data_IF_873032366688
#
_entry.id   IF_873032366688
#
_cell.length_a   1.000
_cell.length_b   1.000
_cell.length_c   1.000
_cell.angle_alpha   90.00
_cell.angle_beta   90.00
_cell.angle_gamma   90.00
#
_symmetry.space_group_name_H-M   'P 1'
#
loop_
_entity.id
_entity.type
_entity.pdbx_description
1 polymer ?
#
# COMPACT_ATOMS: atom_id res chain seq x y z
N UNK A 1 7.97 2.64 -0.61
CA UNK A 1 7.89 3.17 -1.80
C UNK A 1 6.42 3.33 -1.83
N UNK A 2 6.63 5.18 -1.22
CA UNK A 2 5.14 5.55 -1.15
C UNK A 2 4.40 6.08 -2.61
N UNK A 3 3.21 5.75 -2.84
CA UNK A 3 2.54 6.25 -3.89
C UNK A 3 1.59 7.37 -3.98
N UNK A 4 2.21 8.66 -3.06
CA UNK A 4 2.06 10.14 -2.94
C UNK A 4 2.47 10.16 -4.58
N UNK A 5 1.93 9.96 -5.75
CA UNK A 5 3.24 10.61 -7.04
C UNK A 5 2.07 11.44 -7.29
N UNK A 6 2.79 12.72 -7.38
CA UNK A 6 2.01 13.56 -8.21
C UNK A 6 2.36 13.66 -9.61
N UNK A 7 1.07 14.20 -10.31
CA UNK A 7 1.72 13.72 -11.71
C UNK A 7 2.77 14.17 -12.51
N UNK A 8 3.28 15.15 -11.83
CA UNK A 8 4.89 15.30 -12.57
C UNK A 8 5.49 14.47 -12.12
N UNK A 9 5.57 13.57 -11.02
CA UNK A 9 6.98 12.74 -10.56
C UNK A 9 6.62 11.47 -11.08
N UNK A 10 5.16 10.90 -11.67
CA UNK A 10 5.12 9.82 -12.34
C UNK A 10 5.40 10.49 -13.75
N UNK A 11 5.10 11.39 -14.35
CA UNK A 11 5.79 11.57 -15.37
C UNK A 11 7.21 11.85 -15.61
N UNK A 12 7.99 12.03 -15.00
CA UNK A 12 9.47 11.63 -14.84
C UNK A 12 9.57 10.32 -15.03
N UNK A 13 9.04 9.04 -14.28
CA UNK A 13 9.09 7.92 -14.14
C UNK A 13 8.40 7.56 -15.35
N UNK A 14 7.47 7.80 -16.13
CA UNK A 14 7.39 7.66 -17.60
C UNK A 14 8.27 7.19 -18.65
N UNK A 15 8.60 8.86 -18.61
CA UNK A 15 9.79 9.57 -19.26
C UNK A 15 11.26 8.36 -19.01
N UNK A 16 11.43 7.76 -17.62
CA UNK A 16 12.74 6.92 -17.70
C UNK A 16 12.30 5.41 -18.37
N UNK A 17 11.08 5.01 -18.10
CA UNK A 17 11.04 3.77 -18.53
C UNK A 17 9.69 3.93 -19.34
N UNK A 18 10.16 4.46 -20.68
CA UNK A 18 8.78 4.72 -21.69
C UNK A 18 8.44 3.31 -22.56
N UNK A 19 9.43 2.59 -22.64
CA UNK A 19 9.51 1.20 -22.89
C UNK A 19 8.14 0.26 -22.69
N UNK A 20 8.15 0.30 -20.95
CA UNK A 20 7.12 0.06 -20.39
C UNK A 20 5.62 0.80 -19.68
N UNK A 21 6.03 2.22 -19.83
CA UNK A 21 4.43 2.30 -19.50
C UNK A 21 4.71 3.55 -20.36
N UNK A 22 3.15 4.47 -20.53
CA UNK A 22 2.97 5.77 -21.18
C UNK A 22 1.73 6.08 -21.07
N UNK A 23 1.27 7.23 -20.59
CA UNK A 23 0.11 7.82 -20.95
C UNK A 23 -0.10 9.13 -21.80
N UNK A 24 -0.82 8.01 -23.02
CA UNK A 24 -1.61 8.59 -24.08
C UNK A 24 -2.22 9.96 -23.70
N UNK A 25 -3.39 9.80 -22.83
CA UNK A 25 -4.06 10.85 -22.98
C UNK A 25 -4.29 10.86 -21.32
N UNK A 26 -4.89 12.58 -20.29
CA UNK A 26 -4.41 12.85 -19.31
C UNK A 26 -5.31 11.61 -18.14
N UNK A 27 -6.48 11.23 -18.62
CA UNK A 27 -7.24 10.16 -17.94
C UNK A 27 -6.81 8.46 -18.25
N UNK A 28 -5.71 8.38 -18.99
CA UNK A 28 -5.61 6.71 -19.97
C UNK A 28 -3.37 6.45 -18.91
N UNK A 29 -3.81 5.49 -18.15
CA UNK A 29 -2.41 4.69 -18.34
C UNK A 29 -2.15 3.84 -18.51
N UNK A 30 -1.24 3.66 -19.64
CA UNK A 30 -0.84 1.85 -20.31
C UNK A 30 0.04 1.98 -19.74
N UNK A 31 0.09 0.16 -18.91
CA UNK A 31 1.61 -0.17 -19.07
C UNK A 31 1.76 -1.33 -19.47
N UNK A 32 2.87 -2.29 -20.08
CA UNK A 32 3.23 -2.90 -21.37
C UNK A 32 4.08 -3.72 -20.03
N UNK A 33 3.32 -5.21 -20.53
CA UNK A 33 3.71 -6.30 -19.69
C UNK A 33 4.07 -7.61 -20.80
N UNK A 34 4.73 -8.68 -20.80
CA UNK A 34 5.11 -9.53 -21.48
C UNK A 34 4.29 -9.85 -22.44
N UNK A 35 3.39 -10.03 -22.42
CA UNK A 35 1.93 -10.69 -24.07
C UNK A 35 1.54 -9.46 -23.55
N UNK A 36 1.60 -7.96 -23.68
CA UNK A 36 0.17 -7.24 -24.09
C UNK A 36 0.67 -5.53 -23.22
N UNK A 37 -0.63 -4.91 -23.15
CA UNK A 37 -0.93 -3.51 -22.68
C UNK A 37 -1.76 -4.09 -21.85
N UNK A 38 -1.90 -3.42 -20.21
CA UNK A 38 -2.70 -3.28 -19.04
C UNK A 38 -3.24 -1.58 -19.63
N UNK A 39 -4.48 -1.46 -19.70
CA UNK A 39 -5.00 -0.22 -19.63
C UNK A 39 -5.65 0.26 -18.03
N UNK A 40 -5.74 1.38 -17.52
CA UNK A 40 -6.25 1.93 -16.69
C UNK A 40 -6.79 3.00 -16.97
N UNK A 41 -7.89 3.31 -16.84
CA UNK A 41 -8.72 4.31 -17.13
C UNK A 41 -8.97 5.13 -16.07
N UNK A 42 -8.66 6.57 -15.63
CA UNK A 42 -9.67 6.97 -14.79
C UNK A 42 -11.20 7.11 -15.02
N UNK A 43 -11.93 7.41 -13.60
CA UNK A 43 -13.15 7.35 -13.81
C UNK A 43 -13.46 8.57 -13.23
N UNK A 44 -14.58 9.33 -13.71
CA UNK A 44 -15.30 11.05 -13.43
C UNK A 44 -15.98 10.40 -11.78
N UNK A 45 -15.76 11.76 -10.99
CA UNK A 45 -15.42 13.14 -11.55
C UNK A 45 -13.50 13.24 -11.47
N UNK A 46 -13.58 14.07 -12.50
CA UNK A 46 -11.99 14.29 -12.22
C UNK A 46 -11.39 15.54 -11.66
N UNK A 47 -11.64 15.42 -10.12
CA UNK A 47 -11.45 16.24 -8.97
C UNK A 47 -10.22 15.72 -7.94
N UNK A 48 -9.71 16.32 -7.83
CA UNK A 48 -8.83 15.50 -6.99
C UNK A 48 -9.36 14.50 -6.02
N UNK A 49 -10.35 15.00 -5.20
CA UNK A 49 -10.87 14.14 -4.43
C UNK A 49 -11.99 13.35 -4.77
N UNK A 50 -12.02 13.51 -6.00
CA UNK A 50 -13.40 12.41 -6.35
C UNK A 50 -13.34 11.35 -7.48
N UNK A 51 -13.96 10.43 -7.62
CA UNK A 51 -13.42 9.74 -9.16
C UNK A 51 -12.20 8.53 -8.80
N UNK A 52 -11.72 8.63 -9.73
CA UNK A 52 -10.40 7.15 -9.65
C UNK A 52 -9.42 7.70 -10.30
N UNK A 53 -8.22 7.73 -10.18
CA UNK A 53 -6.95 8.36 -10.45
C UNK A 53 -6.26 7.70 -10.61
N UNK A 54 -5.46 6.74 -12.10
CA UNK A 54 -4.48 5.91 -11.89
C UNK A 54 -3.02 6.44 -12.12
N UNK A 55 -2.19 5.86 -11.41
CA UNK A 55 -0.63 6.24 -11.24
C UNK A 55 0.45 5.33 -11.69
N UNK A 56 1.04 5.76 -12.70
CA UNK A 56 2.58 4.75 -12.68
C UNK A 56 3.52 4.65 -11.46
N UNK A 57 3.45 3.70 -10.70
CA UNK A 57 4.48 3.93 -9.67
C UNK A 57 6.08 3.42 -9.83
N UNK A 58 6.28 2.91 -10.84
CA UNK A 58 7.05 1.84 -11.41
C UNK A 58 7.24 0.49 -11.49
N UNK A 59 8.45 -0.26 -11.64
CA UNK A 59 8.92 -1.30 -11.91
C UNK A 59 9.89 -2.10 -11.45
N UNK A 60 9.56 -3.08 -10.62
CA UNK A 60 10.69 -3.90 -9.89
C UNK A 60 10.94 -5.06 -10.25
N UNK A 61 11.99 -4.65 -10.51
CA UNK A 61 12.84 -5.71 -11.82
C UNK A 61 12.95 -7.34 -11.24
N UNK A 62 13.37 -7.32 -9.19
CA UNK A 62 13.53 -8.55 -8.53
C UNK A 62 12.28 -9.02 -8.47
N UNK A 63 11.17 -8.98 -8.98
CA UNK A 63 10.16 -9.57 -8.74
C UNK A 63 9.19 -9.52 -9.92
N UNK A 64 9.84 -8.74 -10.99
CA UNK A 64 9.28 -8.94 -12.26
C UNK A 64 7.68 -8.52 -12.01
N UNK A 65 7.33 -7.31 -11.70
CA UNK A 65 6.07 -6.44 -11.43
C UNK A 65 6.42 -4.80 -11.35
N UNK A 66 4.91 -4.44 -12.23
CA UNK A 66 4.66 -3.31 -11.85
C UNK A 66 3.78 -2.67 -10.99
N UNK A 67 4.04 -1.48 -10.73
CA UNK A 67 3.19 -1.37 -9.54
C UNK A 67 2.53 0.57 -9.65
N UNK A 68 1.37 0.12 -9.38
CA UNK A 68 0.01 0.97 -10.14
C UNK A 68 -0.21 1.59 -9.11
N UNK A 69 0.28 2.59 -8.57
CA UNK A 69 -0.89 3.42 -7.06
C UNK A 69 -2.58 4.44 -8.12
N UNK A 70 -3.41 4.07 -7.47
CA UNK A 70 -4.53 5.01 -7.57
C UNK A 70 -5.10 5.18 -6.34
N UNK A 71 -5.53 6.19 -6.60
CA UNK A 71 -6.91 7.28 -5.86
C UNK A 71 -8.75 7.45 -6.22
N UNK A 72 -9.05 6.40 -5.51
CA UNK A 72 -10.57 6.04 -5.64
C UNK A 72 -11.26 6.92 -4.39
N UNK A 73 -11.96 7.95 -4.86
CA UNK A 73 -12.59 9.08 -4.26
C UNK A 73 -11.19 9.77 -3.17
N UNK A 74 -11.70 9.40 -1.81
CA UNK A 74 -10.81 9.55 -0.79
C UNK A 74 -9.73 8.27 -0.58
N UNK A 75 -9.77 6.97 -1.04
CA UNK A 75 -9.12 6.75 -0.52
C UNK A 75 -7.73 6.36 -1.56
N UNK A 76 -6.31 6.62 -0.89
CA UNK A 76 -4.99 6.16 -1.73
C UNK A 76 -4.98 5.00 -1.28
N UNK A 77 -4.43 3.78 -2.56
CA UNK A 77 -4.63 2.89 -2.57
C UNK A 77 -3.61 1.93 -3.63
N UNK A 78 -3.51 1.03 -4.50
CA UNK A 78 -2.13 0.60 -5.25
C UNK A 78 -2.72 -0.87 -5.46
N UNK A 79 -2.54 -1.32 -6.76
CA UNK A 79 -2.41 -2.65 -7.60
C UNK A 79 -1.10 -3.30 -7.71
N UNK A 80 -0.83 -3.98 -8.07
CA UNK A 80 0.44 -4.55 -8.39
C UNK A 80 0.08 -5.45 -9.55
N UNK A 81 0.76 -5.01 -10.62
CA UNK A 81 0.45 -5.92 -12.31
C UNK A 81 1.50 -6.69 -12.61
N UNK A 82 1.48 -8.29 -12.81
CA UNK A 82 2.20 -8.99 -12.88
C UNK A 82 2.86 -8.91 -14.23
N UNK A 83 4.40 -8.86 -14.69
CA UNK A 83 4.62 -8.63 -15.54
C UNK A 83 4.60 -9.53 -16.34
N UNK A 84 4.65 -11.14 -16.38
CA UNK A 84 4.48 -12.27 -16.50
C UNK A 84 3.58 -12.39 -17.41
N UNK A 85 2.12 -11.97 -17.11
CA UNK A 85 0.89 -12.51 -17.52
C UNK A 85 -0.56 -11.52 -17.54
N UNK A 86 0.27 -9.79 -16.77
CA UNK A 86 -0.69 -9.25 -16.76
C UNK A 86 -1.97 -9.16 -15.81
N UNK A 87 -1.35 -10.29 -14.96
CA UNK A 87 -2.61 -10.48 -13.68
C UNK A 87 -2.23 -9.05 -12.53
N UNK A 88 -3.43 -8.59 -12.40
CA UNK A 88 -3.40 -7.51 -11.60
C UNK A 88 -4.21 -8.19 -9.92
N UNK A 89 -2.98 -7.41 -8.79
CA UNK A 89 -3.18 -7.69 -7.57
C UNK A 89 -3.50 -6.76 -6.61
N UNK A 90 -4.36 -6.60 -5.57
CA UNK A 90 -4.86 -5.59 -5.10
C UNK A 90 -3.19 -5.39 -3.96
N UNK A 91 -2.82 -4.23 -3.62
CA UNK A 91 -1.83 -3.44 -2.68
C UNK A 91 -2.00 -2.57 -2.03
N UNK A 92 -1.54 -1.53 -1.91
CA UNK A 92 -1.63 -0.30 -1.41
C UNK A 92 -0.89 0.71 -1.96
N UNK A 93 -1.19 2.16 -1.46
CA UNK A 93 -0.06 3.33 -1.65
C UNK A 93 1.00 2.63 -0.88
N UNK A 94 1.38 2.39 -0.13
CA UNK A 94 2.70 1.90 0.28
C UNK A 94 2.88 0.14 0.07
N UNK A 95 4.09 -0.52 -0.34
CA UNK A 95 4.34 -1.78 -0.68
C UNK A 95 5.81 -2.08 0.06
N UNK A 96 6.16 -2.65 1.14
CA UNK A 96 7.15 -3.36 1.56
C UNK A 96 7.06 -4.97 1.41
N UNK A 97 7.68 -5.06 0.08
CA UNK A 97 8.35 -6.48 0.38
C UNK A 97 9.34 -7.06 1.07
N UNK A 98 8.83 -8.24 1.46
CA UNK A 98 9.19 -9.37 2.63
C UNK A 98 11.11 -9.79 1.76
N UNK A 99 11.72 -10.26 2.74
CA UNK A 99 13.09 -10.48 2.05
C UNK A 99 13.14 -11.74 0.84
N UNK A 100 12.18 -12.48 0.92
CA UNK A 100 12.29 -13.38 0.20
C UNK A 100 11.07 -13.24 -0.97
N UNK A 101 10.66 -12.36 -0.77
CA UNK A 101 9.72 -11.63 -1.80
C UNK A 101 8.96 -12.80 -1.62
N UNK A 102 8.15 -13.21 -0.70
CA UNK A 102 7.33 -14.34 -1.29
C UNK A 102 5.89 -13.62 -0.49
N UNK A 103 6.02 -12.56 0.01
CA UNK A 103 5.18 -11.56 1.16
C UNK A 103 5.55 -9.84 0.97
N UNK A 104 4.29 -9.93 0.96
CA UNK A 104 4.70 -7.60 1.23
C UNK A 104 3.58 -7.30 1.85
N UNK A 105 3.71 -6.53 2.73
CA UNK A 105 2.79 -5.38 3.23
C UNK A 105 2.10 -4.58 2.44
N UNK A 106 1.21 -4.16 2.14
CA UNK A 106 0.11 -3.35 1.84
C UNK A 106 -0.31 -2.19 2.73
N UNK A 107 -0.32 -0.79 2.60
CA UNK A 107 -0.67 0.06 3.40
C UNK A 107 -1.52 1.08 2.39
N UNK A 108 -2.65 1.00 2.98
CA UNK A 108 -3.92 2.18 2.57
C UNK A 108 -4.01 3.44 3.02
N UNK A 109 -4.41 4.34 2.74
CA UNK A 109 -4.68 5.77 3.59
C UNK A 109 -6.09 5.89 3.10
N UNK A 110 -6.92 6.34 3.73
CA UNK A 110 -8.27 7.19 3.61
C UNK A 110 -8.31 8.79 3.67
N UNK A 111 -8.07 9.75 2.77
CA UNK A 111 -8.22 11.29 3.15
C UNK A 111 -8.56 11.56 4.38
N UNK A 112 -8.35 12.33 4.94
CA UNK A 112 -8.75 12.91 6.01
C UNK A 112 -8.52 11.80 7.22
N UNK A 113 -8.64 10.70 7.17
CA UNK A 113 -8.49 10.24 8.62
C UNK A 113 -6.67 10.01 9.51
N UNK A 114 -6.84 10.14 10.39
CA UNK A 114 -5.25 9.86 11.34
C UNK A 114 -5.19 8.44 11.35
N UNK A 115 -4.39 8.21 10.22
CA UNK A 115 -3.88 6.73 10.00
C UNK A 115 -3.99 6.43 8.90
N UNK A 116 -3.71 4.62 9.00
CA UNK A 116 -3.66 3.73 8.08
C UNK A 116 -3.73 2.82 7.89
N UNK A 117 -4.49 1.48 7.07
CA UNK A 117 -5.31 0.73 6.71
C UNK A 117 -3.56 0.09 6.55
N UNK A 118 -3.61 -1.76 7.27
CA UNK A 118 -2.21 -2.33 6.84
C UNK A 118 -3.25 -3.53 6.31
N UNK A 119 -2.66 -4.36 5.63
CA UNK A 119 -2.81 -5.88 4.91
C UNK A 119 -1.18 -6.20 4.77
N UNK A 120 -1.20 -7.59 5.38
CA UNK A 120 -0.43 -8.74 4.39
C UNK A 120 -0.87 -9.14 3.67
N UNK A 121 -0.19 -9.83 2.22
CA UNK A 121 -0.72 -10.30 1.33
C UNK A 121 0.74 -11.77 0.71
N UNK A 122 0.30 -12.66 0.98
CA UNK A 122 1.04 -13.60 0.11
C UNK A 122 1.48 -12.84 -1.72
N UNK A 123 2.60 -12.92 -2.18
CA UNK A 123 2.73 -12.59 -3.11
C UNK A 123 1.88 -13.86 -4.13
N UNK A 124 1.35 -12.62 -5.15
CA UNK A 124 -0.16 -13.42 -5.52
C UNK A 124 -0.97 -14.82 -5.17
N UNK A 125 -1.11 -14.50 -3.98
CA UNK A 125 -2.11 -15.14 -3.47
C UNK A 125 -3.04 -14.11 -2.43
N UNK A 126 -3.09 -15.17 -1.23
CA UNK A 126 -4.68 -14.53 -0.20
C UNK A 126 -3.57 -13.32 0.82
N UNK A 127 -4.34 -12.67 0.58
CA UNK A 127 -4.72 -11.93 2.02
C UNK A 127 -4.33 -12.59 3.63
N UNK A 128 -3.08 -12.18 4.21
CA UNK A 128 -2.91 -13.11 5.29
C UNK A 128 -3.49 -12.84 6.58
N UNK A 129 -3.38 -11.10 6.66
CA UNK A 129 -3.79 -10.36 8.05
C UNK A 129 -4.06 -9.37 7.30
N UNK A 130 -4.98 -8.40 8.17
CA UNK A 130 -5.62 -6.94 8.02
C UNK A 130 -5.62 -6.17 9.06
N UNK A 131 -5.24 -5.67 9.68
CA UNK A 131 -5.97 -4.34 10.73
C UNK A 131 -5.51 -2.46 10.20
N UNK A 132 -6.30 -2.11 11.14
CA UNK A 132 -5.26 -0.71 11.71
C UNK A 132 -4.12 -0.38 12.21
N UNK A 133 -3.49 0.58 11.37
CA UNK A 133 -2.05 0.82 12.13
C UNK A 133 -1.72 1.55 13.38
N UNK A 134 -2.73 0.94 14.25
CA UNK A 134 -2.68 1.70 15.61
C UNK A 134 -3.35 0.63 16.74
N UNK A 135 -3.70 1.03 17.93
CA UNK A 135 -4.07 1.11 18.59
C UNK A 135 -5.75 2.21 19.06
N UNK A 136 -6.76 1.48 18.75
CA UNK A 136 -7.79 2.54 19.05
C UNK A 136 -8.45 2.29 20.40
N UNK A 137 -8.83 3.59 20.97
CA UNK A 137 -9.68 3.34 22.04
C UNK A 137 -10.88 2.74 21.71
N UNK A 138 -11.45 1.72 23.17
CA UNK A 138 -12.61 1.15 23.47
C UNK A 138 -13.67 2.38 23.26
N UNK A 139 -15.23 2.46 22.67
CA UNK A 139 -15.49 3.26 22.48
C UNK A 139 -16.44 2.96 24.22
N UNK A 140 -17.12 4.27 24.13
CA UNK A 140 -17.40 4.28 25.87
C UNK A 140 -19.22 5.06 24.48
N UNK A 141 -20.26 5.00 25.67
CA UNK A 141 -21.22 5.03 24.97
C UNK A 141 -21.62 6.58 24.54
N UNK A 142 -22.10 6.77 23.18
CA UNK A 142 -21.78 8.08 22.99
C UNK A 142 -20.48 9.15 22.59
N UNK A 143 -18.80 8.42 22.44
CA UNK A 143 -17.89 8.94 22.81
C UNK A 143 -17.45 8.15 21.01
N UNK A 144 -16.57 9.11 20.40
CA UNK A 144 -15.93 8.70 19.25
C UNK A 144 -14.52 7.75 19.56
N UNK A 145 -14.07 6.69 18.43
CA UNK A 145 -13.27 6.13 18.63
C UNK A 145 -12.32 7.02 18.40
N UNK A 146 -11.02 7.14 19.17
CA UNK A 146 -9.85 7.84 19.08
C UNK A 146 -8.35 6.81 19.08
N UNK A 147 -7.58 7.51 18.64
CA UNK A 147 -6.18 6.60 18.27
C UNK A 147 -5.21 7.04 19.53
N UNK A 148 -4.85 6.06 20.58
CA UNK A 148 -4.24 6.12 21.23
C UNK A 148 -2.71 5.57 21.30
N UNK A 149 -2.51 5.00 19.85
CA UNK A 149 -0.47 4.94 19.43
C UNK A 149 -1.71 4.47 18.35
N UNK A 150 -0.21 4.80 17.02
CA UNK A 150 0.04 4.59 15.98
C UNK A 150 0.98 3.36 15.85
N UNK A 151 1.30 2.74 14.92
CA UNK A 151 2.09 1.60 14.04
C UNK A 151 3.01 2.61 12.76
N UNK A 152 4.21 3.02 13.15
CA UNK A 152 4.84 3.95 12.47
C UNK A 152 6.15 3.16 11.96
N UNK A 153 7.10 3.27 10.86
CA UNK A 153 8.03 2.63 10.13
C UNK A 153 8.08 1.38 10.12
N UNK A 154 7.33 0.80 9.71
CA UNK A 154 6.65 -0.67 9.23
C UNK A 154 8.56 -1.19 8.87
N UNK A 155 8.87 -2.35 9.40
CA UNK A 155 9.91 -2.80 8.39
C UNK A 155 9.49 -4.66 8.62
N UNK A 156 10.09 -5.64 7.89
CA UNK A 156 10.14 -6.52 7.57
C UNK A 156 11.25 -7.30 8.21
N UNK A 157 11.91 -7.81 9.88
CA UNK A 157 12.71 -8.38 10.06
C UNK A 157 13.17 -9.83 9.40
N UNK A 158 12.23 -10.42 9.11
CA UNK A 158 12.43 -11.48 8.48
C UNK A 158 10.91 -11.90 7.40
N UNK A 159 10.63 -12.97 6.41
CA UNK A 159 10.02 -13.51 5.74
C UNK A 159 8.30 -13.60 6.56
N UNK A 160 8.39 -13.54 7.78
CA UNK A 160 7.18 -14.15 8.83
C UNK A 160 6.57 -13.10 9.63
N UNK A 161 7.97 -12.14 9.67
CA UNK A 161 8.25 -11.09 10.93
C UNK A 161 8.17 -9.86 10.45
N UNK A 162 7.30 -8.90 10.47
CA UNK A 162 7.31 -7.76 10.08
C UNK A 162 6.85 -6.93 11.63
N UNK A 163 7.88 -6.36 11.65
CA UNK A 163 7.86 -5.15 12.88
C UNK A 163 7.41 -3.63 12.59
N UNK A 164 6.94 -3.02 13.46
CA UNK A 164 6.67 -2.01 13.41
C UNK A 164 7.20 -1.10 14.68
N UNK A 165 7.09 0.49 14.97
CA UNK A 165 7.53 1.54 16.10
C UNK A 165 6.08 1.74 16.21
N UNK A 166 5.87 1.56 17.92
CA UNK A 166 4.75 1.81 18.45
C UNK A 166 5.35 3.40 19.01
N UNK A 167 4.11 4.20 17.99
CA UNK A 167 4.26 5.93 18.52
C UNK A 167 3.18 6.31 19.12
N UNK A 168 3.17 7.06 20.82
CA UNK A 168 2.39 7.52 21.39
C UNK A 168 2.55 8.81 21.25
N UNK A 169 1.76 9.83 20.80
CA UNK A 169 1.67 11.71 20.90
C UNK A 169 3.12 11.84 20.26
N UNK A 170 3.63 11.16 19.05
CA UNK A 170 4.44 11.32 18.24
C UNK A 170 6.41 11.09 19.00
N UNK A 171 5.96 9.96 20.24
CA UNK A 171 7.03 9.55 20.95
C UNK A 171 7.09 8.15 20.66
N UNK A 172 8.31 7.82 20.02
CA UNK A 172 8.24 5.92 19.53
C UNK A 172 8.88 5.52 21.21
N UNK A 173 7.41 4.56 21.70
CA UNK A 173 7.72 3.93 22.77
C UNK A 173 8.19 2.72 22.89
N UNK A 174 8.32 1.53 21.76
CA UNK A 174 9.07 0.38 21.69
C UNK A 174 8.41 0.28 20.02
N UNK A 175 9.19 -1.29 19.87
CA UNK A 175 8.84 -2.08 19.01
C UNK A 175 7.78 -3.34 18.92
N UNK A 176 7.30 -3.63 17.80
CA UNK A 176 6.09 -4.14 17.57
C UNK A 176 6.59 -5.28 16.70
N UNK A 177 5.67 -6.74 16.41
CA UNK A 177 5.57 -7.64 16.04
C UNK A 177 4.31 -8.22 15.53
N UNK A 178 4.76 -8.60 14.19
CA UNK A 178 3.77 -8.90 13.22
C UNK A 178 3.75 -10.62 12.88
N UNK A 179 3.34 -11.43 13.62
CA UNK A 179 3.75 -13.00 12.62
C UNK A 179 2.64 -13.55 11.79
N UNK A 180 3.09 -13.61 10.77
CA UNK A 180 2.39 -13.60 9.93
C UNK A 180 2.10 -15.23 9.15
N UNK A 181 2.82 -15.74 9.84
CA UNK A 181 3.07 -17.72 9.68
C UNK A 181 2.25 -18.08 10.80
N UNK A 182 1.54 -17.64 11.33
CA UNK A 182 1.12 -18.47 12.99
C UNK A 182 -1.05 -18.15 11.89
N UNK A 183 -1.61 -19.24 13.07
CA UNK A 183 -3.06 -19.63 12.61
C UNK A 183 -3.56 -18.10 12.61
N UNK A 184 -3.40 -17.59 14.00
CA UNK A 184 -3.71 -16.18 13.83
C UNK A 184 -3.01 -14.97 13.99
N UNK A 185 -2.28 -14.42 13.06
CA UNK A 185 -1.34 -13.50 13.06
C UNK A 185 -2.42 -12.20 14.09
N UNK A 186 -1.56 -11.61 14.61
CA UNK A 186 -1.46 -10.36 15.27
C UNK A 186 -0.84 -9.82 16.07
N UNK A 187 -0.10 -8.41 16.72
CA UNK A 187 0.73 -7.68 16.98
C UNK A 187 1.03 -8.46 18.33
N UNK A 188 2.18 -8.42 18.84
CA UNK A 188 2.51 -8.36 19.83
C UNK A 188 3.02 -7.99 20.83
N UNK A 189 2.69 -6.91 21.41
CA UNK A 189 2.90 -5.11 21.84
C UNK A 189 3.87 -5.83 23.24
N UNK A 190 4.72 -4.69 23.30
CA UNK A 190 5.72 -4.56 24.67
C UNK A 190 4.77 -4.26 25.75
N UNK A 191 4.73 -4.26 27.11
CA UNK A 191 4.03 -3.39 28.39
C UNK A 191 3.55 -2.04 27.27
N UNK A 192 1.99 -1.38 27.79
CA UNK A 192 1.40 -0.66 26.83
C UNK A 192 1.85 0.89 26.94
N UNK A 193 0.97 1.32 26.27
CA UNK A 193 0.97 3.12 26.68
C UNK A 193 -0.71 2.99 27.49
#
# INVERSE_FOLDING_TARGET
>A
MDAFLTRDAESKLIQQRSAQARRPSEHLLEVKYANGTKRFIDKPPHVDIGGTHWFYCGYNAAQNLHLIGHKVDSLFSGDILRHSDGKTFKAGHTILMSPAGKKFLAIEQQNGLDGEDWAVYKLYGKKLWQGYAGILSTPKKNEYVTVIAQFVNPSWRDEDVLEADLSCADTVKGKLSLHVGKASPGWFLPSAC
#
